data_IF_045012472863
#
_entry.id   IF_045012472863
#
_cell.length_a   1.000
_cell.length_b   1.000
_cell.length_c   1.000
_cell.angle_alpha   90.00
_cell.angle_beta   90.00
_cell.angle_gamma   90.00
#
_symmetry.space_group_name_H-M   'P 1'
#
loop_
_entity.id
_entity.type
_entity.pdbx_description
1 polymer ?
#
# COMPACT_ATOMS: atom_id res chain seq x y z
N UNK A 1 11.76 -10.13 4.82
CA UNK A 1 10.50 -10.25 4.47
C UNK A 1 9.68 -8.90 3.52
N UNK A 2 9.90 -9.05 2.37
CA UNK A 2 8.93 -7.95 1.66
C UNK A 2 7.74 -7.64 1.23
N UNK A 3 7.15 -6.51 1.85
CA UNK A 3 5.88 -6.08 2.18
C UNK A 3 5.86 -4.37 1.07
N UNK A 4 4.82 -4.64 0.27
CA UNK A 4 4.35 -3.75 -0.87
C UNK A 4 2.66 -3.08 -0.67
N UNK A 5 2.67 -1.58 -0.22
CA UNK A 5 1.80 -1.44 0.66
C UNK A 5 1.31 -0.28 -0.80
N UNK A 6 0.03 -0.54 -1.04
CA UNK A 6 -0.69 0.36 -2.69
C UNK A 6 -2.11 0.40 -2.67
N UNK A 7 -2.07 2.19 -2.42
CA UNK A 7 -3.28 2.64 -2.13
C UNK A 7 -3.48 3.33 -3.43
N UNK A 8 -4.71 3.98 -3.82
CA UNK A 8 -5.09 4.94 -4.77
C UNK A 8 -3.42 5.66 -5.51
N UNK A 9 -3.18 6.78 -4.80
CA UNK A 9 -2.08 7.44 -5.29
C UNK A 9 -0.38 7.42 -4.35
N UNK A 10 -0.72 6.56 -3.45
CA UNK A 10 0.89 5.97 -2.80
C UNK A 10 1.26 7.55 -1.93
N UNK A 11 -0.15 8.24 -1.22
CA UNK A 11 0.42 9.25 -0.76
C UNK A 11 0.08 9.20 0.97
N UNK A 12 -1.63 8.48 1.43
CA UNK A 12 -1.66 8.34 2.47
C UNK A 12 -1.85 7.19 3.46
N UNK A 13 -2.42 6.20 2.90
CA UNK A 13 -2.93 4.85 3.13
C UNK A 13 -1.78 3.87 3.28
N UNK A 14 -1.01 4.10 2.01
CA UNK A 14 -0.06 3.01 2.06
C UNK A 14 1.23 3.42 2.34
N UNK A 15 1.49 5.05 2.06
CA UNK A 15 2.41 5.64 2.85
C UNK A 15 2.78 5.59 4.51
N UNK A 16 1.68 5.61 5.53
CA UNK A 16 1.53 5.84 6.93
C UNK A 16 1.57 4.53 7.17
N UNK A 17 1.40 3.00 6.57
CA UNK A 17 1.56 1.65 6.61
C UNK A 17 2.68 1.63 6.62
N UNK A 18 3.26 2.11 5.24
CA UNK A 18 4.24 1.66 4.84
C UNK A 18 5.73 2.07 6.08
N UNK A 19 5.56 3.17 6.57
CA UNK A 19 6.42 3.94 8.31
C UNK A 19 6.41 2.78 9.49
N UNK A 20 4.89 3.17 9.60
CA UNK A 20 4.57 1.77 10.62
C UNK A 20 5.15 0.88 10.75
N UNK A 21 5.43 0.38 9.59
CA UNK A 21 6.23 -1.19 9.69
C UNK A 21 7.74 -1.15 9.06
N UNK A 22 8.14 -0.02 8.61
CA UNK A 22 9.47 0.50 8.68
C UNK A 22 9.77 0.61 10.34
N UNK A 23 9.55 1.25 10.59
CA UNK A 23 9.65 1.45 12.40
C UNK A 23 10.09 0.35 13.49
N UNK A 24 9.19 -0.81 12.82
CA UNK A 24 9.72 -2.08 13.43
C UNK A 24 10.56 -2.87 13.17
N UNK A 25 11.39 -2.78 12.17
CA UNK A 25 12.95 -2.93 11.60
C UNK A 25 13.11 -4.34 11.31
N UNK A 26 12.17 -4.72 11.23
CA UNK A 26 12.11 -6.35 10.33
C UNK A 26 11.50 -7.08 9.61
N UNK A 27 10.72 -5.97 8.55
CA UNK A 27 10.36 -6.05 7.36
C UNK A 27 10.99 -5.14 6.14
N UNK A 28 11.84 -5.84 5.07
CA UNK A 28 11.99 -4.34 3.97
C UNK A 28 10.07 -3.83 3.15
N UNK A 29 10.35 -2.89 3.26
CA UNK A 29 8.98 -1.80 2.65
C UNK A 29 9.00 -1.08 1.82
N UNK A 30 7.97 -1.43 0.83
CA UNK A 30 7.74 -0.38 -0.09
C UNK A 30 6.27 0.50 -0.04
N UNK A 31 6.34 1.36 -0.35
CA UNK A 31 4.87 1.63 -1.23
C UNK A 31 4.27 2.22 -1.87
N UNK A 32 3.26 2.55 -2.74
CA UNK A 32 3.16 2.69 -4.17
C UNK A 32 1.53 3.16 -4.18
N UNK A 33 1.07 3.91 -5.33
CA UNK A 33 -0.09 4.32 -5.71
C UNK A 33 -0.76 3.38 -7.43
N UNK A 34 -1.51 2.93 -7.48
CA UNK A 34 -2.03 2.18 -8.47
C UNK A 34 -2.40 3.32 -10.03
N UNK A 35 -2.93 4.62 -9.09
CA UNK A 35 -3.22 5.34 -10.02
C UNK A 35 -1.99 6.96 -10.10
N UNK A 36 -0.91 6.16 -10.03
CA UNK A 36 0.61 7.15 -9.92
C UNK A 36 0.51 7.78 -11.49
N UNK A 37 0.27 9.38 -11.47
CA UNK A 37 0.79 9.27 -12.70
C UNK A 37 2.28 9.79 -13.40
N UNK A 38 2.59 9.73 -14.51
CA UNK A 38 3.99 10.12 -15.15
C UNK A 38 4.16 11.52 -14.74
N UNK A 39 3.41 12.78 -14.81
CA UNK A 39 3.38 13.45 -14.78
C UNK A 39 1.96 14.71 -13.79
N UNK A 40 2.80 15.32 -13.21
CA UNK A 40 1.76 16.05 -12.49
C UNK A 40 1.91 17.91 -13.09
N UNK A 41 1.13 19.08 -12.57
CA UNK A 41 1.15 20.32 -12.94
C UNK A 41 2.05 20.69 -11.70
N UNK A 42 2.17 20.08 -10.31
CA UNK A 42 2.67 20.58 -9.26
C UNK A 42 3.70 19.97 -9.17
N UNK A 43 4.46 19.13 -9.75
CA UNK A 43 5.59 18.52 -10.24
C UNK A 43 6.42 18.21 -11.38
N UNK A 44 7.16 18.65 -11.44
CA UNK A 44 8.01 17.94 -13.22
C UNK A 44 7.88 16.82 -13.39
N UNK A 45 7.69 15.62 -12.48
CA UNK A 45 7.47 14.45 -12.89
C UNK A 45 7.28 13.84 -11.29
N UNK A 46 6.45 12.68 -11.80
CA UNK A 46 5.87 11.85 -10.54
C UNK A 46 6.52 10.54 -10.87
N UNK A 47 6.83 9.49 -9.99
CA UNK A 47 7.04 8.28 -10.25
C UNK A 47 5.61 7.54 -10.71
N UNK A 48 5.85 6.89 -11.70
CA UNK A 48 5.05 5.99 -12.27
C UNK A 48 4.37 4.34 -11.32
N UNK A 49 2.98 4.02 -11.09
CA UNK A 49 3.20 2.89 -10.61
C UNK A 49 4.09 2.09 -11.34
N UNK A 50 4.70 1.39 -10.45
CA UNK A 50 5.73 -0.05 -10.68
C UNK A 50 5.40 -1.29 -10.65
N UNK A 51 5.05 -2.23 -11.51
CA UNK A 51 4.48 -3.50 -11.49
C UNK A 51 5.54 -4.46 -10.81
N UNK A 52 6.93 -4.07 -11.30
CA UNK A 52 7.82 -4.77 -10.97
C UNK A 52 7.77 -5.21 -9.33
N UNK A 53 7.45 -4.07 -8.23
CA UNK A 53 7.34 -4.33 -7.13
C UNK A 53 6.37 -5.25 -6.43
N UNK A 54 5.17 -5.52 -7.47
CA UNK A 54 4.66 -7.05 -7.31
C UNK A 54 5.09 -8.35 -7.22
N UNK A 55 6.27 -8.39 -8.25
CA UNK A 55 7.08 -9.56 -7.96
C UNK A 55 7.98 -9.16 -6.45
N UNK A 56 8.28 -8.36 -6.63
CA UNK A 56 9.48 -8.23 -5.28
C UNK A 56 8.54 -8.43 -4.07
N UNK A 57 7.41 -8.38 -3.78
CA UNK A 57 6.66 -8.56 -2.77
C UNK A 57 6.83 -9.77 -2.16
N UNK A 58 6.47 -10.10 -0.71
CA UNK A 58 6.30 -11.31 -0.62
C UNK A 58 4.76 -11.35 -0.23
N UNK A 59 4.28 -10.42 0.38
CA UNK A 59 3.08 -9.53 1.09
C UNK A 59 2.53 -8.32 0.40
N UNK A 60 1.53 -8.17 0.11
CA UNK A 60 0.84 -6.93 -0.39
C UNK A 60 -0.57 -6.43 0.29
N UNK A 61 -0.33 -5.00 0.69
CA UNK A 61 -1.60 -4.74 1.47
C UNK A 61 -1.96 -3.81 1.06
N UNK A 62 -3.23 -3.78 0.71
CA UNK A 62 -4.08 -3.08 -0.34
C UNK A 62 -5.32 -2.65 0.56
N UNK A 63 -5.72 -1.61 0.20
CA UNK A 63 -7.45 -0.59 1.36
C UNK A 63 -8.64 -0.67 0.52
N UNK A 64 -9.24 -1.49 -0.99
CA UNK A 64 -9.83 -1.71 -0.93
C UNK A 64 -10.26 -2.76 -2.44
N UNK A 65 -11.62 -2.96 -2.28
CA UNK A 65 -12.09 -4.46 -3.17
C UNK A 65 -11.55 -3.91 -4.38
N UNK A 66 -11.44 -2.54 -4.74
CA UNK A 66 -11.03 -2.44 -6.35
C UNK A 66 -9.52 -2.12 -6.86
N UNK A 67 -8.73 -2.51 -5.42
CA UNK A 67 -7.74 -2.70 -5.58
C UNK A 67 -7.08 -4.03 -5.57
N UNK A 68 -7.87 -5.20 -4.99
CA UNK A 68 -8.10 -6.74 -5.36
C UNK A 68 -8.20 -6.87 -6.66
N UNK A 69 -9.53 -6.35 -7.56
CA UNK A 69 -9.58 -6.73 -8.56
C UNK A 69 -8.28 -5.75 -9.54
N UNK A 70 -7.28 -4.96 -9.57
CA UNK A 70 -6.25 -4.47 -9.80
C UNK A 70 -5.65 -5.43 -10.22
N UNK A 71 -5.13 -6.11 -8.92
CA UNK A 71 -4.27 -6.77 -8.94
C UNK A 71 -4.51 -8.37 -9.48
N UNK A 72 -6.02 -8.40 -9.30
CA UNK A 72 -6.29 -9.83 -10.41
C UNK A 72 -5.67 -9.52 -11.92
N UNK A 73 -5.94 -7.99 -12.71
CA UNK A 73 -6.02 -7.63 -14.17
C UNK A 73 -3.97 -8.10 -14.21
N UNK A 74 -3.18 -7.96 -13.06
CA UNK A 74 -1.62 -8.30 -13.09
C UNK A 74 -1.33 -9.37 -12.62
N UNK A 75 -1.92 -10.23 -12.38
CA UNK A 75 -1.87 -11.66 -12.42
C UNK A 75 -2.34 -12.33 -10.73
N UNK A 76 -2.90 -13.24 -10.69
CA UNK A 76 -3.85 -13.55 -9.57
C UNK A 76 -2.50 -14.35 -8.84
N UNK A 77 -1.31 -14.65 -8.82
CA UNK A 77 -0.31 -14.76 -7.68
C UNK A 77 -0.43 -13.75 -7.08
N UNK A 78 -0.74 -12.49 -7.42
CA UNK A 78 -0.32 -11.38 -6.67
C UNK A 78 -1.36 -11.15 -5.66
N UNK A 79 -2.70 -11.02 -6.15
CA UNK A 79 -3.71 -11.40 -5.29
C UNK A 79 -4.17 -12.50 -4.42
N UNK A 80 -3.21 -13.08 -4.46
CA UNK A 80 -3.18 -14.57 -3.65
C UNK A 80 -2.26 -14.05 -2.38
N UNK A 81 -1.52 -12.77 -2.63
CA UNK A 81 -0.66 -12.86 -1.58
C UNK A 81 -0.63 -11.29 -1.06
N UNK A 82 -2.27 -10.90 -1.30
CA UNK A 82 -2.70 -9.84 -0.66
C UNK A 82 -3.35 -9.58 0.58
N UNK A 83 -3.17 -8.35 0.86
CA UNK A 83 -4.31 -8.41 2.27
C UNK A 83 -5.06 -7.02 2.26
N UNK A 84 -6.46 -7.11 2.26
CA UNK A 84 -7.40 -5.86 1.78
C UNK A 84 -7.83 -5.39 3.04
N UNK A 85 -7.29 -4.35 3.81
CA UNK A 85 -7.30 -3.49 4.99
C UNK A 85 -8.59 -3.23 5.63
N UNK A 86 -9.57 -3.01 4.10
CA UNK A 86 -10.66 -2.37 3.99
C UNK A 86 -10.93 -0.66 4.51
N UNK A 87 -9.94 -0.12 4.29
CA UNK A 87 -9.85 1.68 4.58
C UNK A 87 -10.17 2.69 3.46
N UNK A 88 -11.25 3.12 3.70
CA UNK A 88 -11.90 4.49 2.29
C UNK A 88 -10.83 5.16 2.49
N UNK A 89 -10.69 5.69 1.56
CA UNK A 89 -10.04 6.77 1.16
C UNK A 89 -10.30 8.28 1.30
N UNK A 90 -10.50 8.34 2.92
CA UNK A 90 -11.04 9.57 3.60
C UNK A 90 -10.08 10.15 4.96
N UNK A 91 -8.76 9.92 4.40
CA UNK A 91 -7.68 10.40 5.49
C UNK A 91 -6.62 10.78 5.06
N UNK A 92 -6.18 11.88 5.54
CA UNK A 92 -4.75 12.33 5.04
C UNK A 92 -3.56 11.85 5.50
N UNK A 93 -3.06 11.38 5.06
CA UNK A 93 -1.53 10.88 5.56
C UNK A 93 -0.88 11.19 7.03
N UNK A 94 -0.53 10.45 7.89
CA UNK A 94 -0.30 10.19 9.09
C UNK A 94 -1.18 11.01 10.34
N UNK A 95 -2.41 10.98 9.29
CA UNK A 95 -3.53 11.21 10.55
C UNK A 95 -3.82 10.22 11.70
N UNK A 96 -4.05 10.50 12.86
CA UNK A 96 -4.38 10.09 14.27
C UNK A 96 -5.00 8.90 14.03
N UNK A 97 -6.46 8.98 13.08
CA UNK A 97 -7.34 8.50 13.15
C UNK A 97 -6.87 6.84 12.24
N UNK A 98 -6.13 7.31 11.19
CA UNK A 98 -5.24 6.38 10.08
C UNK A 98 -4.45 5.72 10.63
N UNK A 99 -3.50 6.31 11.69
CA UNK A 99 -2.67 5.22 12.22
C UNK A 99 -3.00 4.52 13.07
N UNK A 100 -4.53 4.85 13.76
CA UNK A 100 -5.02 3.54 15.01
C UNK A 100 -5.75 2.52 14.00
N UNK A 101 -6.31 2.82 12.94
CA UNK A 101 -7.26 1.83 12.17
C UNK A 101 -6.22 0.78 11.50
N UNK A 102 -5.20 1.70 10.80
CA UNK A 102 -4.00 0.82 10.03
C UNK A 102 -3.13 -0.34 11.40
N UNK A 103 -3.22 0.04 12.49
CA UNK A 103 -2.06 -0.54 13.59
C UNK A 103 -3.34 -1.71 14.03
N UNK A 104 -4.47 -1.85 13.96
CA UNK A 104 -4.96 -2.83 14.24
C UNK A 104 -5.40 -3.73 13.34
N UNK A 105 -5.52 -3.35 12.19
CA UNK A 105 -5.73 -4.03 11.15
C UNK A 105 -4.31 -4.91 10.88
N UNK A 106 -2.77 -4.53 11.61
CA UNK A 106 -1.56 -4.82 10.92
C UNK A 106 -1.72 -5.85 11.94
N UNK A 107 -2.32 -5.64 13.27
CA UNK A 107 -2.17 -6.45 14.37
C UNK A 107 -3.29 -8.33 13.87
N UNK A 108 -4.33 -7.43 13.65
CA UNK A 108 -5.51 -8.49 12.92
C UNK A 108 -4.67 -9.64 11.89
N UNK A 109 -3.70 -9.15 10.87
CA UNK A 109 -3.65 -9.82 10.06
C UNK A 109 -1.90 -10.24 10.48
N UNK A 110 -1.60 -10.23 11.77
CA UNK A 110 -0.61 -10.80 12.24
C UNK A 110 0.95 -10.36 11.85
N UNK A 111 1.13 -8.80 11.11
CA UNK A 111 1.95 -8.33 10.78
C UNK A 111 2.92 -7.74 12.10
N UNK A 112 2.18 -7.45 13.22
CA UNK A 112 2.53 -6.74 14.54
C UNK A 112 2.54 -7.98 15.52
#
# INVERSE_FOLDING_TARGET
MNILCICNQGENRSRTTAEILSALGKYEVKFDGFYKDKYNETSKQRDVFNPKNLEWANKIIVYEDVHEELLKKYGYSYWGKSYNFDIEDMYHYNQKSLIMIIKAKLKHYEFL
#
